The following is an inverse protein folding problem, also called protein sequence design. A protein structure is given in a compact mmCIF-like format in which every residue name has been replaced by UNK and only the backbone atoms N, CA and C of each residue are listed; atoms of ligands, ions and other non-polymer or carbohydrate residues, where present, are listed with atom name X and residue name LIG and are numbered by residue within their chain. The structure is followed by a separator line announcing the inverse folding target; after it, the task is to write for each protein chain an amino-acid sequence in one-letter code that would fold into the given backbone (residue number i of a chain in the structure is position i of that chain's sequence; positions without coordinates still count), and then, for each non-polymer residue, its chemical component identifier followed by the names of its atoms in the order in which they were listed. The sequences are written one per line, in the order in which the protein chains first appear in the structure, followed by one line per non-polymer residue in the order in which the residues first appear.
data_IF_484175765405
#
_entry.id   IF_484175765405
#
_cell.length_a   1.000
_cell.length_b   1.000
_cell.length_c   1.000
_cell.angle_alpha   90.00
_cell.angle_beta   90.00
_cell.angle_gamma   90.00
#
_symmetry.space_group_name_H-M   'P 1'
#
loop_
_entity.id
_entity.type
_entity.pdbx_description
1 polymer ?
#
# COMPACT_ATOMS: atom_id res chain seq x y z
N UNK A 1 -10.66 -7.40 21.92
CA UNK A 1 -10.32 -6.48 22.59
C UNK A 1 -9.17 -6.41 23.48
N UNK A 2 -8.40 -5.12 22.94
CA UNK A 2 -7.41 -4.85 23.99
C UNK A 2 -7.51 -3.68 25.24
N UNK A 3 -7.58 -3.76 26.32
CA UNK A 3 -7.46 -2.74 27.46
C UNK A 3 -8.98 -2.13 27.63
N UNK A 4 -10.31 -2.69 26.99
CA UNK A 4 -11.84 -2.60 26.66
C UNK A 4 -11.53 -1.23 25.88
N UNK A 5 -11.06 -1.55 24.70
CA UNK A 5 -11.34 -1.13 23.16
C UNK A 5 -11.21 -2.02 22.40
N UNK A 6 -12.43 -1.74 21.40
CA UNK A 6 -12.31 -2.66 20.40
C UNK A 6 -11.65 -2.44 19.12
N UNK A 7 -10.88 -3.63 19.00
CA UNK A 7 -10.09 -3.21 17.52
C UNK A 7 -11.01 -4.18 16.32
N UNK A 8 -10.86 -3.64 15.44
CA UNK A 8 -11.01 -4.26 13.88
C UNK A 8 -9.93 -4.16 12.26
N UNK A 9 -10.41 -5.08 11.68
CA UNK A 9 -9.20 -4.75 10.21
C UNK A 9 -10.46 -4.27 9.63
N UNK A 10 -9.96 -3.44 8.70
CA UNK A 10 -10.65 -2.73 7.40
C UNK A 10 -9.83 -2.93 6.35
N UNK A 11 -10.68 -3.26 4.97
CA UNK A 11 -9.99 -3.37 3.81
C UNK A 11 -10.66 -2.06 3.13
N UNK A 12 -9.55 -1.52 2.34
CA UNK A 12 -9.86 -0.81 0.86
C UNK A 12 -11.11 -0.88 0.45
N UNK A 13 -11.60 0.09 0.05
CA UNK A 13 -13.34 -0.36 -1.13
C UNK A 13 -12.37 -0.84 -2.26
N UNK A 14 -11.36 0.15 -2.73
CA UNK A 14 -10.60 0.04 -4.22
C UNK A 14 -9.50 -0.63 -3.85
N UNK A 15 -8.43 -0.77 -4.82
CA UNK A 15 -7.10 -1.69 -4.40
C UNK A 15 -5.99 -0.51 -4.54
N UNK A 16 -5.31 -0.68 -3.11
CA UNK A 16 -4.04 -0.37 -2.92
C UNK A 16 -3.13 -0.13 -4.22
N UNK A 17 -2.46 1.07 -4.26
CA UNK A 17 -1.22 1.00 -5.06
C UNK A 17 0.04 1.90 -4.37
N UNK A 18 1.05 1.78 -4.80
CA UNK A 18 2.31 2.15 -4.19
C UNK A 18 2.84 2.76 -5.45
N UNK A 19 3.96 3.67 -5.28
CA UNK A 19 4.76 4.45 -6.31
C UNK A 19 6.12 4.30 -5.79
N UNK A 20 7.00 3.53 -6.73
CA UNK A 20 8.35 3.59 -6.84
C UNK A 20 8.93 4.03 -7.03
N UNK A 21 10.26 4.71 -6.91
CA UNK A 21 10.95 5.43 -7.84
C UNK A 21 12.67 4.15 -7.69
N UNK A 22 12.76 4.27 -9.34
CA UNK A 22 14.24 3.04 -9.60
C UNK A 22 15.42 4.04 -9.24
N UNK A 23 16.08 3.86 -7.93
CA UNK A 23 17.44 4.65 -7.86
C UNK A 23 18.34 3.45 -8.36
N UNK A 24 19.51 3.93 -8.69
CA UNK A 24 20.76 2.95 -8.91
C UNK A 24 21.93 4.33 -9.12
N UNK A 25 23.54 3.50 -9.07
CA UNK A 25 24.21 4.57 -9.94
C UNK A 25 24.62 3.36 -10.98
N UNK A 26 23.97 2.66 -11.57
CA UNK A 26 24.47 2.08 -12.79
C UNK A 26 22.62 1.23 -12.90
N UNK A 27 22.63 0.71 -14.13
CA UNK A 27 21.33 0.24 -14.65
C UNK A 27 21.10 -1.31 -14.23
N UNK A 28 22.64 -1.99 -13.59
CA UNK A 28 22.68 -3.06 -12.76
C UNK A 28 22.69 -2.67 -11.60
N UNK A 29 22.55 -1.77 -10.54
CA UNK A 29 22.14 -1.84 -9.30
C UNK A 29 20.76 -0.68 -9.03
N UNK A 30 20.07 -0.75 -9.66
CA UNK A 30 19.11 0.32 -9.55
C UNK A 30 17.96 -0.83 -8.75
N UNK A 31 17.36 -0.51 -7.25
CA UNK A 31 16.33 -0.61 -6.82
C UNK A 31 15.09 0.40 -6.50
N UNK A 32 13.94 -0.50 -6.77
CA UNK A 32 12.53 0.26 -6.54
C UNK A 32 12.46 0.87 -4.82
N UNK A 33 12.85 1.95 -4.76
CA UNK A 33 12.33 2.81 -3.31
C UNK A 33 10.69 3.42 -3.49
N UNK A 34 10.48 3.14 -2.25
CA UNK A 34 9.00 4.04 -2.09
C UNK A 34 8.94 5.29 -2.20
N UNK A 35 8.26 5.79 -2.59
CA UNK A 35 7.86 7.43 -3.22
C UNK A 35 7.72 8.20 -1.41
N UNK A 36 7.84 9.11 -1.09
CA UNK A 36 7.94 9.59 0.13
C UNK A 36 6.45 10.33 -0.04
N UNK A 37 5.62 10.83 0.92
CA UNK A 37 4.06 11.43 1.53
C UNK A 37 4.41 12.98 0.02
N UNK A 38 5.11 13.27 0.69
CA UNK A 38 5.66 14.96 0.08
C UNK A 38 6.09 15.14 -1.24
N UNK A 39 6.85 13.80 -1.67
CA UNK A 39 6.30 13.79 -3.36
C UNK A 39 5.68 13.54 -3.79
N UNK A 40 4.48 12.80 -3.35
CA UNK A 40 3.12 12.12 -4.10
C UNK A 40 2.39 13.19 -4.14
N UNK A 41 2.46 14.33 -3.79
CA UNK A 41 1.62 15.51 -3.98
C UNK A 41 1.98 16.16 -5.22
N UNK A 42 3.61 15.78 -5.80
CA UNK A 42 3.88 16.14 -7.36
C UNK A 42 3.58 15.46 -8.04
N UNK A 43 3.95 14.25 -7.48
CA UNK A 43 3.47 12.92 -8.99
C UNK A 43 1.98 12.85 -8.99
N UNK A 44 1.56 12.88 -8.37
CA UNK A 44 -0.31 12.57 -8.43
C UNK A 44 -0.73 12.60 -9.67
N UNK A 45 -0.56 13.57 -9.95
CA UNK A 45 -1.23 14.41 -11.49
C UNK A 45 -0.77 13.54 -12.51
N UNK A 46 0.31 13.21 -12.59
CA UNK A 46 0.54 12.52 -13.35
C UNK A 46 0.62 11.15 -13.66
N UNK A 47 1.08 10.21 -12.54
CA UNK A 47 0.75 8.94 -11.97
C UNK A 47 -0.71 9.01 -12.28
N UNK A 48 -1.87 9.73 -11.70
CA UNK A 48 -3.23 9.53 -12.29
C UNK A 48 -3.75 9.95 -13.90
N UNK A 49 -3.02 10.37 -14.71
CA UNK A 49 -3.21 10.69 -15.46
C UNK A 49 -2.74 9.72 -16.47
N UNK A 50 -1.35 8.98 -16.27
CA UNK A 50 -1.18 7.87 -16.81
C UNK A 50 -1.66 6.54 -16.53
N UNK A 51 -2.23 6.29 -15.25
CA UNK A 51 -3.73 5.28 -15.15
C UNK A 51 -4.59 5.38 -15.79
N UNK A 52 -5.45 6.76 -15.74
CA UNK A 52 -6.47 6.84 -16.90
C UNK A 52 -6.23 6.31 -17.99
N UNK A 53 -4.94 6.27 -18.21
CA UNK A 53 -5.21 5.88 -19.82
C UNK A 53 -5.23 4.22 -19.77
N UNK A 54 -5.02 3.48 -18.46
CA UNK A 54 -5.19 2.24 -18.83
C UNK A 54 -6.51 1.89 -17.87
N UNK A 55 -7.67 2.59 -18.04
CA UNK A 55 -8.90 3.01 -17.17
C UNK A 55 -8.79 2.55 -15.68
N UNK A 56 -8.06 3.01 -15.02
CA UNK A 56 -7.81 2.73 -13.79
C UNK A 56 -7.91 4.86 -13.19
N UNK A 57 -8.61 5.02 -11.91
CA UNK A 57 -9.26 6.14 -11.76
C UNK A 57 -7.99 6.12 -10.52
N UNK A 58 -6.85 6.74 -10.24
CA UNK A 58 -6.01 6.98 -9.14
C UNK A 58 -7.11 8.16 -7.62
N UNK A 59 -7.07 7.24 -7.06
CA UNK A 59 -7.74 8.54 -5.64
C UNK A 59 -6.65 7.96 -4.45
N UNK A 60 -6.74 9.45 -3.78
CA UNK A 60 -6.14 9.64 -2.39
C UNK A 60 -7.13 9.39 -1.69
N UNK A 61 -6.81 8.62 -0.97
CA UNK A 61 -7.85 8.47 0.36
C UNK A 61 -7.13 8.56 2.14
N UNK A 62 -8.14 8.32 3.33
CA UNK A 62 -6.82 8.26 4.38
C UNK A 62 -6.20 7.77 4.80
N UNK A 63 -5.91 6.79 4.10
CA UNK A 63 -4.35 6.05 4.25
C UNK A 63 -3.43 5.62 3.75
N UNK A 64 -4.12 5.45 2.51
CA UNK A 64 -3.55 4.47 1.42
C UNK A 64 -3.84 5.37 0.22
N UNK A 65 -3.01 5.26 -1.41
CA UNK A 65 -3.63 5.56 -2.23
C UNK A 65 -4.20 4.51 -2.91
N UNK A 66 -5.40 4.48 -3.91
CA UNK A 66 -5.72 3.62 -4.63
C UNK A 66 -6.08 3.66 -5.41
N UNK A 67 -6.82 2.48 -6.67
CA UNK A 67 -7.29 2.52 -7.77
C UNK A 67 -8.50 2.18 -8.16
N UNK A 68 -9.58 2.79 -8.73
CA UNK A 68 -10.98 2.75 -9.26
C UNK A 68 -10.38 1.63 -10.79
N UNK A 69 -11.23 0.69 -10.85
CA UNK A 69 -11.30 -0.23 -12.07
C UNK A 69 -10.58 -1.64 -12.22
N UNK A 70 -10.32 -1.93 -13.48
CA UNK A 70 -10.30 -2.70 -13.40
C UNK A 70 -8.78 -3.39 -14.63
N UNK A 71 -8.95 -4.11 -13.01
CA UNK A 71 -6.60 -4.46 -13.14
C UNK A 71 -6.84 -5.47 -14.08
N UNK A 72 -5.35 -5.15 -14.86
CA UNK A 72 -4.84 -6.19 -16.01
C UNK A 72 -5.03 -7.97 -15.03
N UNK A 73 -5.27 -8.74 -15.76
CA UNK A 73 -5.58 -10.14 -15.35
C UNK A 73 -4.04 -10.33 -15.21
N UNK A 74 -4.02 -11.38 -13.93
CA UNK A 74 -2.47 -11.78 -13.73
C UNK A 74 -2.76 -13.26 -14.37
N UNK A 75 -1.61 -13.15 -15.31
CA UNK A 75 -1.08 -14.21 -16.17
C UNK A 75 0.10 -15.12 -15.19
N UNK A 76 0.15 -16.68 -15.55
CA UNK A 76 1.41 -17.39 -14.55
C UNK A 76 2.53 -16.87 -15.49
N UNK A 77 2.35 -16.12 -16.46
CA UNK A 77 3.65 -15.61 -17.01
C UNK A 77 3.77 -13.91 -16.82
N UNK A 78 3.41 -13.74 -15.81
CA UNK A 78 3.51 -12.22 -15.50
C UNK A 78 4.50 -12.21 -14.42
N UNK A 79 6.14 -11.03 -14.74
CA UNK A 79 6.50 -11.32 -13.79
C UNK A 79 6.34 -10.08 -12.54
N UNK A 80 6.47 -10.49 -11.41
CA UNK A 80 5.95 -9.49 -10.30
C UNK A 80 7.61 -8.91 -9.52
N UNK A 81 7.47 -7.96 -8.90
CA UNK A 81 8.52 -7.26 -8.45
C UNK A 81 8.36 -7.77 -6.50
N UNK A 82 9.43 -7.97 -6.69
CA UNK A 82 9.52 -8.62 -4.81
C UNK A 82 10.47 -7.48 -4.23
N UNK A 83 9.73 -6.75 -3.28
CA UNK A 83 10.29 -5.33 -2.77
C UNK A 83 10.30 -6.24 -1.09
N UNK A 84 11.59 -6.05 -0.81
CA UNK A 84 11.69 -6.07 0.55
C UNK A 84 11.33 -5.29 1.83
N UNK A 85 10.40 -5.36 2.50
CA UNK A 85 9.69 -4.56 3.72
C UNK A 85 10.70 -3.86 4.82
N UNK A 86 10.64 -3.36 5.00
CA UNK A 86 11.75 -2.52 6.18
C UNK A 86 11.70 -3.32 7.55
N UNK A 87 12.41 -4.53 7.89
CA UNK A 87 12.12 -4.69 9.31
C UNK A 87 12.22 -6.16 9.86
N UNK A 88 11.49 -7.22 8.32
CA UNK A 88 11.56 -8.13 8.25
C UNK A 88 12.47 -9.16 6.80
N UNK A 89 13.70 -9.58 7.25
CA UNK A 89 14.63 -9.96 6.14
C UNK A 89 13.76 -11.64 5.31
N UNK A 90 12.55 -11.40 5.84
CA UNK A 90 11.91 -12.97 4.93
C UNK A 90 10.35 -12.46 4.49
N UNK A 91 10.05 -11.79 4.88
CA UNK A 91 8.85 -11.41 3.83
C UNK A 91 8.97 -10.18 2.64
N UNK A 92 8.75 -11.01 1.80
CA UNK A 92 8.97 -9.82 0.16
C UNK A 92 7.23 -9.77 -0.48
N UNK A 93 7.44 -8.75 -0.43
CA UNK A 93 5.86 -9.02 -1.08
C UNK A 93 5.04 -8.55 -2.38
N UNK A 94 4.85 -9.56 -2.63
CA UNK A 94 4.98 -9.25 -4.35
C UNK A 94 3.79 -8.29 -5.15
N UNK A 95 4.50 -7.57 -6.01
CA UNK A 95 3.91 -6.43 -6.43
C UNK A 95 3.11 -6.54 -7.96
N UNK A 96 2.21 -6.34 -8.60
CA UNK A 96 1.57 -6.55 -10.08
C UNK A 96 1.96 -4.64 -10.58
N UNK A 97 2.52 -4.75 -11.12
CA UNK A 97 2.84 -3.56 -12.46
C UNK A 97 1.51 -3.51 -13.12
N UNK A 98 1.28 -1.74 -13.19
CA UNK A 98 0.17 -1.23 -13.39
C UNK A 98 0.55 -0.33 -14.72
N UNK A 99 1.19 0.81 -14.25
CA UNK A 99 2.14 1.63 -15.05
C UNK A 99 3.15 2.15 -14.64
N UNK A 100 4.02 2.68 -15.34
CA UNK A 100 5.27 3.66 -15.28
C UNK A 100 5.30 4.70 -16.25
N UNK A 101 5.65 5.72 -15.50
CA UNK A 101 5.81 7.10 -15.88
C UNK A 101 6.85 8.13 -15.67
N UNK A 102 7.38 9.03 -16.38
CA UNK A 102 8.82 10.25 -16.21
C UNK A 102 7.80 11.38 -15.61
N UNK A 103 8.44 11.77 -14.79
CA UNK A 103 9.13 12.80 -14.25
C UNK A 103 10.35 13.54 -14.26
N UNK A 104 10.21 14.68 -14.06
CA UNK A 104 11.64 15.22 -14.50
C UNK A 104 12.76 14.25 -15.01
N UNK A 105 13.10 14.21 -15.61
CA UNK A 105 14.11 12.67 -16.18
C UNK A 105 13.99 11.44 -15.47
N UNK A 106 13.28 11.61 -14.29
CA UNK A 106 13.54 10.16 -13.48
C UNK A 106 12.16 9.50 -13.71
N UNK A 107 12.08 8.10 -13.64
CA UNK A 107 11.18 7.07 -13.84
C UNK A 107 10.70 6.91 -12.60
N UNK A 108 9.34 6.82 -12.52
CA UNK A 108 8.59 6.23 -11.61
C UNK A 108 8.05 4.84 -12.20
N UNK A 109 7.08 4.10 -11.02
CA UNK A 109 6.30 2.86 -11.37
C UNK A 109 5.09 2.90 -10.44
N UNK A 110 3.88 2.62 -10.65
CA UNK A 110 2.84 2.02 -9.95
C UNK A 110 2.63 0.76 -10.03
N UNK A 111 2.47 0.48 -8.76
CA UNK A 111 2.50 -1.26 -8.60
C UNK A 111 0.95 -1.14 -7.75
N UNK A 112 0.61 -2.53 -7.81
CA UNK A 112 -0.40 -2.70 -6.87
C UNK A 112 -0.06 -4.37 -5.96
N UNK A 113 -0.15 -4.23 -4.29
CA UNK A 113 0.38 -5.51 -3.70
C UNK A 113 -0.45 -6.67 -4.02
N UNK A 114 0.02 -8.38 -4.15
CA UNK A 114 -1.21 -8.93 -4.43
C UNK A 114 -1.67 -9.56 -3.21
N UNK A 115 -0.96 -9.29 -1.70
CA UNK A 115 -1.20 -9.32 -0.66
C UNK A 115 -2.10 -8.74 -0.33
N UNK A 116 -3.38 -8.69 0.59
CA UNK A 116 -4.55 -7.95 1.28
C UNK A 116 -4.17 -6.38 1.78
N UNK A 117 -4.29 -5.25 1.74
CA UNK A 117 -3.76 -4.26 2.88
C UNK A 117 -4.92 -4.15 3.83
N UNK A 118 -4.60 -4.24 5.37
CA UNK A 118 -5.45 -4.13 6.27
C UNK A 118 -5.19 -2.65 7.15
N UNK A 119 -6.01 -2.17 7.37
CA UNK A 119 -6.07 -0.79 7.90
C UNK A 119 -6.80 -1.16 9.39
N UNK A 120 -5.90 -0.97 10.42
CA UNK A 120 -6.40 -1.45 12.01
C UNK A 120 -7.23 0.24 12.03
N UNK A 121 -8.28 -0.52 12.62
CA UNK A 121 -8.91 0.47 13.47
C UNK A 121 -9.46 0.43 14.64
N UNK A 122 -9.93 1.00 15.35
CA UNK A 122 -10.51 1.31 16.80
C UNK A 122 -12.22 1.37 16.70
N UNK A 123 -13.22 0.97 17.41
CA UNK A 123 -14.66 1.59 17.21
C UNK A 123 -14.67 2.35 18.40
N UNK A 124 -15.70 3.21 18.35
CA UNK A 124 -16.82 4.07 18.86
C UNK A 124 -17.38 3.58 19.88
N UNK A 125 -17.83 4.44 20.98
CA UNK A 125 -19.24 3.46 21.45
C UNK A 125 -20.40 3.66 20.73
N UNK A 126 -19.97 4.20 19.42
CA UNK A 126 -21.47 4.03 18.36
C UNK A 126 -21.25 3.02 17.72
N UNK A 127 -20.49 2.28 17.69
CA UNK A 127 -19.91 1.05 16.81
C UNK A 127 -19.53 1.77 15.24
N UNK A 128 -18.86 2.80 15.63
CA UNK A 128 -18.23 3.42 14.70
C UNK A 128 -16.55 3.23 13.99
N UNK A 129 -16.04 2.27 13.33
CA UNK A 129 -14.11 2.64 13.26
C UNK A 129 -13.69 4.15 13.03
N UNK A 130 -13.10 3.92 14.09
CA UNK A 130 -12.00 5.17 13.68
C UNK A 130 -10.00 4.79 13.40
N UNK A 131 -9.92 5.93 12.69
CA UNK A 131 -8.22 5.35 12.67
C UNK A 131 -7.39 6.12 13.92
N UNK A 132 -6.59 5.14 14.04
CA UNK A 132 -5.80 5.30 15.32
C UNK A 132 -4.92 6.33 15.04
N UNK A 133 -4.37 7.19 15.82
CA UNK A 133 -3.17 8.08 15.83
C UNK A 133 -2.17 7.56 15.70
N UNK A 134 -1.24 8.18 15.23
CA UNK A 134 0.70 7.33 15.48
C UNK A 134 0.76 7.61 16.45
N UNK A 135 0.23 8.23 17.68
CA UNK A 135 0.72 7.82 19.29
C UNK A 135 -0.18 6.25 19.84
N UNK A 136 -0.99 5.98 19.09
CA UNK A 136 -1.83 4.87 19.51
C UNK A 136 -1.47 3.55 18.67
N UNK A 137 -1.28 3.43 17.74
CA UNK A 137 0.00 2.77 16.71
C UNK A 137 1.03 2.13 17.52
N UNK A 138 2.16 3.29 18.05
CA UNK A 138 3.26 2.84 18.34
C UNK A 138 3.16 2.44 20.09
N UNK A 139 1.50 2.28 20.49
CA UNK A 139 1.49 1.67 21.01
C UNK A 139 0.83 -0.02 21.78
N UNK A 140 0.19 -0.30 20.30
CA UNK A 140 -0.11 -1.31 19.64
C UNK A 140 1.17 -2.11 18.95
N UNK A 141 2.13 -1.42 18.31
CA UNK A 141 2.97 -2.26 18.09
C UNK A 141 3.46 -3.53 18.44
N UNK A 142 4.19 -3.49 19.93
CA UNK A 142 4.50 -4.57 21.01
C UNK A 142 3.31 -5.82 20.60
N UNK A 143 2.27 -5.58 20.49
CA UNK A 143 0.75 -6.92 20.70
C UNK A 143 0.50 -6.32 19.19
N UNK A 144 1.38 -6.35 17.83
CA UNK A 144 0.41 -6.27 16.48
C UNK A 144 0.05 -8.05 16.46
N UNK A 145 1.14 -8.54 16.21
CA UNK A 145 1.53 -9.71 15.81
C UNK A 145 0.46 -10.25 16.56
N UNK A 146 0.23 -10.40 17.99
CA UNK A 146 -0.74 -10.99 18.75
C UNK A 146 -2.29 -10.43 18.57
N UNK A 147 -2.56 -9.39 17.93
CA UNK A 147 -3.49 -8.66 17.73
C UNK A 147 -4.25 -9.00 16.19
N UNK A 148 -2.91 -9.36 14.98
CA UNK A 148 -3.28 -9.74 13.82
C UNK A 148 -3.76 -11.70 14.46
N UNK A 149 -2.65 -12.29 14.74
CA UNK A 149 -3.00 -13.54 15.14
C UNK A 149 -4.64 -13.86 15.54
N UNK A 150 -5.03 -12.85 16.31
CA UNK A 150 -6.74 -12.96 16.75
C UNK A 150 -7.67 -12.31 15.98
N UNK A 151 -7.30 -11.55 15.04
CA UNK A 151 -8.13 -11.17 13.70
C UNK A 151 -8.11 -11.71 12.48
N UNK A 152 -6.94 -12.59 12.21
CA UNK A 152 -6.89 -13.06 11.57
C UNK A 152 -7.77 -14.72 11.47
N UNK A 153 -7.25 -15.25 12.87
CA UNK A 153 -8.38 -16.46 13.01
C UNK A 153 -9.54 -16.68 12.82
N UNK A 154 -10.31 -15.74 12.46
CA UNK A 154 -11.85 -15.25 12.25
C UNK A 154 -11.77 -14.83 11.13
N UNK A 155 -11.23 -14.86 10.10
CA UNK A 155 -11.65 -15.04 8.69
C UNK A 155 -12.23 -16.39 7.92
#
# INVERSE_FOLDING_TARGET
EIENQDYVLLLPIDTPVEIFVWQGEDEDDEEAVPVDEEDIDILFNTAKAVLEEQNLTLKRTAVVLTVEGDLPELDDDDEFAEVSSEGEEDEVEELQYLASFYFEEQEFAVYAPLDPCFILAKMDENNQPHLLSPEELKKLEPMLETLEDQLFDEF
#
